data_IF_415240704114
#
_entry.id   IF_415240704114
#
_cell.length_a   1.000
_cell.length_b   1.000
_cell.length_c   1.000
_cell.angle_alpha   90.00
_cell.angle_beta   90.00
_cell.angle_gamma   90.00
#
_symmetry.space_group_name_H-M   'P 1'
#
loop_
_entity.id
_entity.type
_entity.pdbx_description
1 polymer ?
#
# COMPACT_ATOMS: atom_id res chain seq x y z
N UNK A 1 6.00 -20.69 -8.52
CA UNK A 1 5.39 -19.28 -8.21
C UNK A 1 5.50 -18.88 -7.13
N UNK A 2 5.03 -18.14 -6.64
CA UNK A 2 4.84 -17.09 -5.78
C UNK A 2 4.37 -16.61 -5.66
N UNK A 3 3.67 -16.31 -4.09
CA UNK A 3 2.69 -15.53 -3.30
C UNK A 3 2.37 -14.44 -2.73
N UNK A 4 2.17 -13.18 -3.31
CA UNK A 4 2.51 -12.21 -3.08
C UNK A 4 0.88 -11.51 -2.49
N UNK A 5 1.34 -10.84 -1.13
CA UNK A 5 0.76 -10.44 -0.27
C UNK A 5 0.92 -8.63 -0.23
N UNK A 6 -0.13 -8.07 -0.31
CA UNK A 6 0.24 -6.60 -0.22
C UNK A 6 -0.98 -6.36 0.73
N UNK A 7 -0.04 -5.71 2.32
CA UNK A 7 -1.29 -4.92 3.32
C UNK A 7 -1.74 -3.73 2.73
N UNK A 8 -2.90 -3.27 2.52
CA UNK A 8 -2.78 -1.45 2.54
C UNK A 8 -4.36 -1.41 3.94
N UNK A 9 -3.78 -0.35 3.87
CA UNK A 9 -5.11 0.91 4.84
C UNK A 9 -5.96 1.38 3.70
N UNK A 10 -6.62 1.42 3.58
CA UNK A 10 -7.60 1.70 2.67
C UNK A 10 -7.01 1.92 1.13
N UNK A 11 -6.81 3.24 0.89
CA UNK A 11 -5.93 3.07 -0.30
C UNK A 11 -4.33 3.25 -0.01
N UNK A 12 -3.60 3.23 1.02
CA UNK A 12 -2.46 3.03 1.39
C UNK A 12 -1.99 2.01 1.79
N UNK A 13 -0.77 1.72 0.75
CA UNK A 13 0.20 0.40 1.45
C UNK A 13 0.95 0.41 2.54
N UNK A 14 0.99 -0.60 2.96
CA UNK A 14 1.82 -0.43 4.23
C UNK A 14 2.94 -1.58 3.92
N UNK A 15 2.37 -2.45 3.59
CA UNK A 15 3.88 -3.75 4.03
C UNK A 15 3.36 -4.73 2.65
N UNK A 16 4.29 -5.74 2.14
CA UNK A 16 4.52 -6.64 1.23
C UNK A 16 4.56 -7.94 2.66
N UNK A 17 4.10 -8.84 2.02
CA UNK A 17 4.14 -10.14 2.37
C UNK A 17 4.83 -11.06 0.82
N UNK A 18 5.62 -12.08 0.89
CA UNK A 18 6.49 -12.54 -0.14
C UNK A 18 6.28 -14.61 0.11
N UNK A 19 5.75 -15.12 -0.09
CA UNK A 19 5.62 -16.44 0.47
C UNK A 19 5.89 -17.37 -0.53
N UNK A 20 6.35 -18.53 -0.41
CA UNK A 20 6.10 -20.07 -1.00
C UNK A 20 6.20 -20.88 -0.54
N UNK A 21 6.19 -22.35 -1.72
CA UNK A 21 6.21 -23.55 0.17
C UNK A 21 6.92 -23.37 0.60
N UNK A 22 7.84 -23.21 1.04
CA UNK A 22 9.02 -23.07 2.24
C UNK A 22 9.56 -21.70 2.83
N UNK A 23 9.45 -20.93 2.23
CA UNK A 23 9.80 -19.57 2.85
C UNK A 23 8.63 -18.26 2.62
N UNK A 24 8.26 -17.85 3.98
CA UNK A 24 7.76 -16.24 3.83
C UNK A 24 8.92 -15.52 4.16
N UNK A 25 8.29 -14.04 3.19
CA UNK A 25 9.20 -13.36 4.02
C UNK A 25 8.27 -12.06 4.58
N UNK A 26 8.56 -10.86 4.68
CA UNK A 26 7.34 -9.38 5.44
C UNK A 26 8.49 -8.48 5.57
N UNK A 27 8.27 -7.79 4.52
CA UNK A 27 8.90 -6.48 4.14
C UNK A 27 7.80 -5.21 4.35
N UNK A 28 8.56 -4.13 5.21
CA UNK A 28 7.53 -2.93 5.81
C UNK A 28 7.96 -2.35 4.51
N UNK A 29 6.94 -1.14 3.81
CA UNK A 29 7.26 -0.27 3.27
C UNK A 29 8.12 0.85 4.14
N UNK A 30 8.44 2.26 3.48
CA UNK A 30 8.88 3.36 4.05
C UNK A 30 7.92 3.61 5.67
N UNK A 31 8.52 3.93 6.08
CA UNK A 31 7.88 4.75 7.55
C UNK A 31 6.64 5.56 7.42
N UNK A 32 7.22 6.47 6.41
CA UNK A 32 6.45 7.50 5.81
C UNK A 32 4.50 6.83 5.08
N UNK A 33 4.80 5.86 4.67
CA UNK A 33 3.28 5.09 4.46
C UNK A 33 2.32 4.43 6.09
N UNK A 34 2.93 4.48 6.89
CA UNK A 34 2.60 4.32 8.65
C UNK A 34 2.35 6.24 8.52
N UNK A 35 2.81 6.65 8.36
CA UNK A 35 3.08 8.24 9.14
C UNK A 35 1.47 8.58 8.14
N UNK A 36 1.47 7.74 6.89
CA UNK A 36 -0.15 8.89 6.18
C UNK A 36 -1.24 7.82 6.41
N UNK A 37 -0.99 6.81 7.32
CA UNK A 37 -1.94 5.85 7.32
C UNK A 37 -2.47 6.74 8.74
N UNK A 38 -1.81 7.25 9.95
CA UNK A 38 -2.11 7.93 10.90
C UNK A 38 -2.59 9.44 10.36
N UNK A 39 -1.71 10.24 9.46
CA UNK A 39 -2.22 11.29 9.13
C UNK A 39 -3.67 11.49 8.39
N UNK A 40 -3.81 10.36 7.78
CA UNK A 40 -5.67 10.82 7.13
C UNK A 40 -6.44 9.44 7.66
N UNK A 41 -5.91 8.89 8.89
CA UNK A 41 -7.31 8.51 9.60
C UNK A 41 -7.72 9.76 10.94
N UNK A 42 -7.07 10.39 11.33
CA UNK A 42 -7.11 11.69 11.70
C UNK A 42 -7.77 12.63 10.57
N UNK A 43 -7.16 13.11 9.82
CA UNK A 43 -7.85 14.01 8.72
C UNK A 43 -9.48 13.03 8.14
N UNK A 44 -9.67 12.16 7.90
CA UNK A 44 -11.03 11.82 7.74
C UNK A 44 -11.71 11.22 9.04
N UNK A 45 -11.21 11.11 9.91
CA UNK A 45 -11.95 11.16 11.37
C UNK A 45 -12.00 9.41 11.85
N UNK A 46 -11.48 8.60 10.86
CA UNK A 46 -11.48 7.16 11.34
C UNK A 46 -10.55 6.75 12.18
N UNK A 47 -9.86 7.94 12.68
CA UNK A 47 -8.59 7.33 14.29
C UNK A 47 -10.17 7.13 15.44
N UNK A 48 -9.45 6.11 16.19
CA UNK A 48 -10.35 5.61 17.43
C UNK A 48 -12.01 5.22 16.66
N UNK A 49 -12.20 4.60 15.91
CA UNK A 49 -13.03 4.53 15.64
C UNK A 49 -13.10 2.81 14.36
N UNK A 50 -14.63 2.42 14.54
CA UNK A 50 -14.36 0.86 13.93
C UNK A 50 -13.68 1.11 12.25
N UNK A 51 -13.96 1.91 11.54
CA UNK A 51 -13.70 2.62 10.28
C UNK A 51 -12.15 2.26 10.64
N UNK A 52 -11.23 2.44 11.43
CA UNK A 52 -9.51 2.41 11.04
C UNK A 52 -9.42 1.15 11.06
N UNK A 53 -9.84 0.12 11.77
CA UNK A 53 -9.95 -0.99 11.65
C UNK A 53 -10.13 -1.79 10.41
N UNK A 54 -11.39 -1.53 10.17
CA UNK A 54 -12.53 -2.08 8.89
C UNK A 54 -10.97 -1.87 7.54
N UNK A 55 -10.44 -0.72 7.53
CA UNK A 55 -9.60 -0.12 6.53
C UNK A 55 -8.71 -0.91 5.96
N UNK A 56 -8.05 -1.88 6.87
CA UNK A 56 -7.10 -3.06 6.41
C UNK A 56 -7.32 -3.77 5.84
N UNK A 57 -6.57 -4.63 4.55
CA UNK A 57 -6.94 -5.66 3.36
C UNK A 57 -5.58 -5.79 2.78
N UNK A 58 -5.71 -7.36 3.25
CA UNK A 58 -4.53 -8.00 2.37
C UNK A 58 -5.20 -7.88 0.77
N UNK A 59 -4.23 -7.80 -0.10
CA UNK A 59 -4.64 -7.88 -1.89
C UNK A 59 -3.04 -9.22 -2.15
N UNK A 60 -4.31 -10.43 -2.72
CA UNK A 60 -3.45 -11.15 -3.07
C UNK A 60 -3.14 -11.33 -4.70
N UNK A 61 -2.03 -12.19 -4.92
CA UNK A 61 -1.64 -12.07 -6.43
C UNK A 61 -0.75 -13.26 -6.28
N UNK A 62 -0.79 -13.65 -7.87
CA UNK A 62 0.27 -14.97 -7.99
C UNK A 62 1.67 -14.28 -8.68
N UNK A 63 2.84 -14.58 -8.59
CA UNK A 63 3.66 -14.32 -9.81
C UNK A 63 4.68 -15.47 -10.21
N UNK A 64 5.35 -15.36 -11.20
CA UNK A 64 6.39 -16.47 -11.82
C UNK A 64 8.09 -15.89 -11.10
N UNK A 65 7.67 -14.88 -11.11
CA UNK A 65 9.63 -14.36 -10.26
C UNK A 65 9.94 -15.06 -8.95
N UNK A 66 11.08 -14.70 -8.48
CA UNK A 66 11.92 -15.06 -7.56
C UNK A 66 11.04 -14.50 -6.16
N UNK A 67 11.45 -14.96 -5.31
CA UNK A 67 11.13 -14.09 -4.05
C UNK A 67 11.80 -13.07 -4.09
N UNK A 68 13.31 -13.06 -4.23
CA UNK A 68 14.11 -11.68 -3.87
C UNK A 68 13.68 -10.82 -5.15
N UNK A 69 13.58 -10.92 -6.21
CA UNK A 69 13.17 -9.80 -7.30
C UNK A 69 11.55 -9.57 -7.27
N UNK A 70 11.07 -10.26 -6.74
CA UNK A 70 9.43 -10.12 -6.22
C UNK A 70 9.19 -8.55 -5.17
N UNK A 71 10.35 -8.73 -3.83
CA UNK A 71 10.58 -7.69 -2.92
C UNK A 71 11.40 -7.20 -3.66
N UNK A 72 12.51 -6.98 -4.23
CA UNK A 72 13.11 -5.77 -4.57
C UNK A 72 11.97 -4.95 -5.12
N UNK A 73 11.70 -5.65 -6.42
CA UNK A 73 10.75 -4.90 -7.44
C UNK A 73 9.42 -4.04 -7.04
N UNK A 74 8.73 -4.62 -5.79
CA UNK A 74 7.99 -4.31 -5.02
C UNK A 74 8.26 -3.65 -4.62
N UNK A 75 9.21 -3.45 -3.09
CA UNK A 75 9.38 -2.45 -2.63
C UNK A 75 9.87 -1.37 -3.45
N UNK A 76 11.38 -1.09 -4.82
CA UNK A 76 11.08 0.11 -5.64
C UNK A 76 9.56 0.35 -5.94
N UNK A 77 8.66 -0.01 -6.30
CA UNK A 77 7.83 0.50 -6.82
C UNK A 77 6.72 1.17 -6.01
N UNK A 78 6.49 0.77 -4.56
CA UNK A 78 6.16 1.81 -3.71
C UNK A 78 6.76 2.79 -3.21
N UNK A 79 7.94 2.44 -2.61
CA UNK A 79 8.87 3.07 -1.55
C UNK A 79 9.34 4.52 -3.03
N UNK A 80 9.80 3.81 -3.55
CA UNK A 80 10.33 5.29 -5.02
C UNK A 80 8.95 5.95 -5.51
N UNK A 81 8.08 5.16 -6.14
CA UNK A 81 6.96 5.41 -6.91
C UNK A 81 5.73 6.08 -6.40
N UNK A 82 5.73 5.94 -5.17
CA UNK A 82 4.49 6.54 -4.61
C UNK A 82 5.26 8.19 -4.10
N UNK A 83 4.33 9.23 -4.87
CA UNK A 83 5.21 11.19 -4.78
C UNK A 83 5.52 10.93 -3.03
N UNK A 84 6.41 11.62 -2.75
CA UNK A 84 6.17 12.05 -1.42
C UNK A 84 5.00 13.30 -1.07
N UNK A 85 4.59 13.58 -1.65
CA UNK A 85 3.27 14.68 -1.25
C UNK A 85 2.39 14.08 -1.49
N UNK A 86 1.78 12.68 -1.66
CA UNK A 86 0.75 11.60 -1.76
C UNK A 86 -0.08 11.80 -0.81
N UNK A 87 0.39 12.50 0.80
CA UNK A 87 -0.41 12.48 1.84
C UNK A 87 -1.30 13.84 1.54
N UNK A 88 -0.83 14.58 0.86
CA UNK A 88 -1.75 16.15 0.70
C UNK A 88 -2.46 15.87 -0.76
N UNK A 89 -1.98 15.13 -1.48
CA UNK A 89 -2.69 14.64 -2.30
C UNK A 89 -4.39 13.82 -1.95
N UNK A 90 -4.37 12.87 -1.04
CA UNK A 90 -5.14 12.44 -0.64
C UNK A 90 -6.01 13.51 0.31
N UNK A 91 -5.56 14.25 0.97
CA UNK A 91 -6.40 15.19 1.90
C UNK A 91 -7.19 16.10 0.76
N UNK A 92 -6.71 16.38 -0.47
CA UNK A 92 -7.59 17.17 -1.60
C UNK A 92 -8.51 16.44 -1.74
N UNK A 93 -8.29 15.23 -2.14
CA UNK A 93 -9.36 14.24 -1.99
C UNK A 93 -10.44 14.13 -1.81
N UNK A 94 -10.36 13.94 -0.46
CA UNK A 94 -11.42 14.11 0.72
C UNK A 94 -12.12 15.55 0.78
N UNK A 95 -11.19 16.74 0.60
CA UNK A 95 -11.82 17.66 0.59
C UNK A 95 -12.76 18.15 -0.26
N UNK A 96 -12.69 17.85 -1.85
CA UNK A 96 -13.57 17.98 -2.72
C UNK A 96 -14.26 16.23 -3.29
N UNK A 97 -14.16 15.86 -1.96
CA UNK A 97 -15.42 14.35 -2.29
C UNK A 97 -14.85 13.35 -3.72
N UNK A 98 -13.67 13.62 -4.00
CA UNK A 98 -13.00 12.75 -5.09
C UNK A 98 -12.10 11.39 -4.41
N UNK A 99 -12.38 11.17 -3.24
CA UNK A 99 -11.04 10.04 -2.39
C UNK A 99 -11.80 8.92 -3.22
N UNK A 100 -10.57 7.77 -3.44
CA UNK A 100 -11.30 6.46 -3.66
C UNK A 100 -9.90 5.92 -2.86
N UNK A 101 -11.29 5.06 -1.75
CA UNK A 101 -10.80 4.31 -0.54
C UNK A 101 -9.88 2.89 -1.00
N UNK A 102 -10.20 2.43 -1.85
CA UNK A 102 -9.97 1.11 -2.72
C UNK A 102 -8.19 1.05 -2.65
N UNK A 103 -8.35 -0.33 -1.95
CA UNK A 103 -6.85 -0.80 -2.39
C UNK A 103 -6.11 -0.55 -3.26
N UNK A 104 -5.06 0.10 -3.28
CA UNK A 104 -4.30 0.31 -4.74
C UNK A 104 -4.24 1.63 -5.40
N UNK A 105 -5.62 2.39 -4.93
CA UNK A 105 -6.00 3.70 -5.86
C UNK A 105 -4.90 4.73 -5.82
N UNK A 106 -4.35 4.79 -5.67
CA UNK A 106 -3.17 5.63 -5.34
C UNK A 106 -2.04 5.38 -6.06
N UNK A 107 -2.10 4.01 -6.81
CA UNK A 107 -0.63 3.74 -7.61
C UNK A 107 -0.75 4.02 -8.89
N UNK A 108 -2.13 4.59 -9.44
CA UNK A 108 -1.94 5.88 -10.32
C UNK A 108 -1.10 6.79 -10.49
N UNK A 109 -0.68 7.33 -9.42
CA UNK A 109 0.68 7.96 -9.39
C UNK A 109 1.78 7.66 -9.45
N UNK A 110 2.10 6.26 -9.90
CA UNK A 110 3.36 5.95 -9.83
C UNK A 110 3.86 5.74 -11.44
N UNK A 111 5.00 6.42 -11.80
CA UNK A 111 5.02 6.45 -12.96
C UNK A 111 5.84 5.40 -14.19
N UNK A 112 5.82 4.08 -13.33
CA UNK A 112 6.06 2.83 -14.26
C UNK A 112 4.94 2.12 -14.02
N UNK A 113 4.96 0.53 -15.05
CA UNK A 113 4.28 -0.98 -14.53
C UNK A 113 4.38 -1.37 -13.11
N UNK A 114 3.18 -1.87 -13.01
CA UNK A 114 3.15 -2.86 -11.38
C UNK A 114 4.31 -3.87 -11.62
N UNK A 115 4.89 -4.81 -11.19
CA UNK A 115 6.01 -5.54 -11.25
C UNK A 115 5.02 -6.83 -10.98
N UNK A 116 3.79 -7.17 -10.78
CA UNK A 116 3.08 -8.70 -10.38
C UNK A 116 1.91 -8.10 -11.65
#
# INVERSE_FOLDING_TARGET
>A
MINIKIMYWKEIPVQILVENSSIKRSIELDQRFQQAVDAIAMFDGSMGTDAYLDGWQWIESKSNMTLEIAIDKLTKYYNEGIPENFVSKIRDQIKNGSRNESPGSIEKWINYDKPI
#
